data_IF_436330412542
#
_entry.id   IF_436330412542
#
_cell.length_a   1.000
_cell.length_b   1.000
_cell.length_c   1.000
_cell.angle_alpha   90.00
_cell.angle_beta   90.00
_cell.angle_gamma   90.00
#
_symmetry.space_group_name_H-M   'P 1'
#
loop_
_entity.id
_entity.type
_entity.pdbx_description
1 polymer ?
#
# COMPACT_ATOMS: atom_id res chain seq x y z
N UNK A 1 46.36 17.41 -2.99
CA UNK A 1 46.09 16.07 -3.99
C UNK A 1 45.38 16.83 -4.60
N UNK A 2 45.28 16.63 -5.77
CA UNK A 2 44.36 17.11 -6.87
C UNK A 2 42.91 16.68 -6.72
N UNK A 3 41.97 17.00 -6.74
CA UNK A 3 40.48 16.15 -6.80
C UNK A 3 40.49 15.88 -8.00
N UNK A 4 40.45 14.94 -8.07
CA UNK A 4 40.26 13.81 -9.53
C UNK A 4 38.62 14.46 -10.11
N UNK A 5 38.84 14.83 -11.08
CA UNK A 5 37.56 15.51 -11.77
C UNK A 5 36.33 14.25 -12.12
N UNK A 6 36.88 13.45 -12.56
CA UNK A 6 35.92 12.15 -12.70
C UNK A 6 35.27 12.32 -11.47
N UNK A 7 35.70 12.13 -10.11
CA UNK A 7 35.03 11.81 -8.97
C UNK A 7 34.22 13.22 -8.66
N UNK A 8 34.42 14.26 -8.30
CA UNK A 8 33.64 15.77 -8.31
C UNK A 8 32.51 15.25 -9.76
N UNK A 9 32.64 14.72 -10.36
CA UNK A 9 31.07 14.52 -12.04
C UNK A 9 30.10 13.58 -11.20
N UNK A 10 31.05 12.57 -10.50
CA UNK A 10 30.02 11.33 -10.11
C UNK A 10 29.68 11.69 -8.62
N UNK A 11 30.42 12.58 -8.15
CA UNK A 11 29.80 13.04 -7.05
C UNK A 11 28.30 14.11 -7.38
N UNK A 12 28.51 15.22 -8.33
CA UNK A 12 27.51 15.69 -9.08
C UNK A 12 26.54 14.97 -9.44
N UNK A 13 26.51 13.37 -10.17
CA UNK A 13 25.66 12.96 -10.90
C UNK A 13 24.90 11.84 -9.68
N UNK A 14 25.33 11.71 -8.52
CA UNK A 14 25.32 11.04 -7.57
C UNK A 14 23.85 11.63 -7.10
N UNK A 15 24.23 12.97 -6.42
CA UNK A 15 23.41 13.50 -5.71
C UNK A 15 22.36 14.38 -7.23
N UNK A 16 21.96 13.98 -8.23
CA UNK A 16 21.28 14.20 -9.21
C UNK A 16 20.11 12.80 -9.76
N UNK A 17 20.91 11.63 -9.08
CA UNK A 17 20.31 10.55 -9.83
C UNK A 17 19.48 9.71 -8.90
N UNK A 18 17.80 9.33 -9.42
CA UNK A 18 16.69 9.25 -8.45
C UNK A 18 16.96 7.18 -9.09
N UNK A 19 16.52 7.18 -7.90
CA UNK A 19 15.83 5.63 -7.81
C UNK A 19 16.51 4.92 -6.51
N UNK A 20 16.85 3.49 -6.47
CA UNK A 20 17.07 2.32 -5.57
C UNK A 20 18.22 2.04 -5.37
N UNK A 21 19.24 2.49 -4.01
CA UNK A 21 20.36 2.54 -3.97
C UNK A 21 21.43 1.82 -5.04
N UNK A 22 20.79 0.51 -5.21
CA UNK A 22 21.58 -0.24 -6.38
C UNK A 22 21.54 -0.16 -7.62
N UNK A 23 20.89 0.87 -7.95
CA UNK A 23 20.13 1.38 -9.67
C UNK A 23 21.06 2.40 -9.62
N UNK A 24 21.31 3.58 -8.63
CA UNK A 24 22.26 4.32 -8.24
C UNK A 24 23.75 4.02 -8.11
N UNK A 25 24.34 2.82 -7.75
CA UNK A 25 25.28 2.24 -7.62
C UNK A 25 26.00 1.70 -8.82
N UNK A 26 24.88 1.05 -9.57
CA UNK A 26 25.11 0.24 -11.09
C UNK A 26 25.45 1.32 -11.99
N UNK A 27 24.58 2.53 -12.02
CA UNK A 27 24.72 3.68 -13.07
C UNK A 27 26.17 4.23 -12.61
N UNK A 28 26.39 4.55 -11.28
CA UNK A 28 27.56 5.00 -11.12
C UNK A 28 28.95 4.31 -11.82
N UNK A 29 28.77 2.99 -11.31
CA UNK A 29 30.00 2.07 -11.64
C UNK A 29 29.80 2.19 -13.27
N UNK A 30 28.71 1.61 -13.81
CA UNK A 30 28.91 1.65 -15.59
C UNK A 30 29.29 3.29 -15.92
N UNK A 31 28.82 4.32 -15.36
CA UNK A 31 29.83 5.61 -15.85
C UNK A 31 30.75 5.62 -15.13
N UNK A 32 31.54 5.58 -14.09
CA UNK A 32 33.09 5.34 -13.92
C UNK A 32 33.89 4.87 -14.44
N UNK A 33 33.59 3.68 -15.10
CA UNK A 33 34.16 2.37 -15.92
C UNK A 33 34.79 3.74 -16.96
N UNK A 34 32.60 3.97 -17.79
CA UNK A 34 33.27 4.51 -18.93
C UNK A 34 34.18 5.53 -19.27
N UNK A 35 33.88 6.36 -17.69
CA UNK A 35 34.71 7.98 -18.04
C UNK A 35 36.08 7.15 -17.56
N UNK A 36 37.01 6.31 -17.23
CA UNK A 36 38.23 5.78 -17.04
C UNK A 36 38.75 5.44 -18.12
N UNK A 37 38.03 4.32 -18.45
CA UNK A 37 38.14 3.44 -20.38
C UNK A 37 38.64 4.64 -21.08
N UNK A 38 37.44 5.79 -21.19
CA UNK A 38 37.70 6.78 -22.01
C UNK A 38 39.39 7.63 -21.81
N UNK A 39 39.46 8.13 -20.24
CA UNK A 39 40.60 9.01 -20.11
C UNK A 39 41.64 8.13 -20.35
N UNK A 40 41.94 6.96 -19.67
CA UNK A 40 43.19 5.92 -20.38
C UNK A 40 43.16 5.75 -21.93
N UNK A 41 42.30 6.21 -22.51
CA UNK A 41 42.14 5.76 -24.02
C UNK A 41 43.09 7.72 -24.74
N UNK A 42 42.61 8.81 -24.45
CA UNK A 42 42.50 9.96 -24.71
C UNK A 42 44.79 9.85 -24.16
N UNK A 43 45.00 9.87 -23.12
CA UNK A 43 46.05 9.43 -22.17
C UNK A 43 47.32 8.85 -23.17
N UNK A 44 46.76 7.04 -23.78
CA UNK A 44 47.25 6.81 -24.18
C UNK A 44 47.44 7.37 -26.08
N UNK A 45 46.75 8.44 -26.43
CA UNK A 45 46.65 9.14 -27.90
C UNK A 45 47.82 10.41 -27.22
N UNK A 46 48.42 10.36 -26.10
CA UNK A 46 49.15 11.44 -25.98
C UNK A 46 48.44 12.57 -25.01
N UNK A 47 47.44 13.02 -24.79
CA UNK A 47 47.01 13.47 -23.53
C UNK A 47 47.72 13.70 -22.26
N UNK A 48 47.95 15.38 -21.69
CA UNK A 48 47.60 15.10 -19.99
C UNK A 48 46.96 14.12 -19.59
N UNK A 49 47.14 13.64 -18.35
CA UNK A 49 45.89 13.43 -17.05
C UNK A 49 44.87 14.13 -17.04
N UNK A 50 45.32 15.39 -17.08
CA UNK A 50 43.78 16.46 -16.38
C UNK A 50 43.18 17.09 -18.04
N UNK A 51 43.86 17.08 -18.88
CA UNK A 51 42.92 17.39 -20.45
C UNK A 51 42.17 15.93 -20.30
N UNK A 52 42.99 14.80 -20.50
CA UNK A 52 42.30 13.48 -21.03
C UNK A 52 40.78 13.44 -19.96
N UNK A 53 40.57 13.64 -18.85
CA UNK A 53 39.67 13.81 -17.97
C UNK A 53 38.58 14.25 -18.10
N UNK A 54 38.84 15.94 -18.47
CA UNK A 54 38.52 17.00 -19.07
C UNK A 54 37.44 16.27 -20.28
N UNK A 55 38.17 16.12 -21.22
CA UNK A 55 38.15 15.53 -22.76
C UNK A 55 36.91 14.48 -22.47
N UNK A 56 37.48 13.57 -21.40
CA UNK A 56 36.11 12.01 -21.19
C UNK A 56 34.70 13.02 -20.67
N UNK A 57 35.01 13.90 -19.56
CA UNK A 57 34.07 14.54 -19.31
C UNK A 57 33.32 14.95 -20.09
N UNK A 58 33.91 15.33 -21.14
CA UNK A 58 32.79 16.34 -21.96
C UNK A 58 32.58 15.84 -22.90
N UNK A 59 33.25 14.33 -24.24
CA UNK A 59 32.85 13.71 -24.41
C UNK A 59 31.46 12.67 -24.00
N UNK A 60 31.46 12.30 -22.52
CA UNK A 60 30.17 11.96 -21.71
C UNK A 60 29.09 12.49 -21.72
N UNK A 61 29.26 13.63 -21.67
CA UNK A 61 28.28 15.12 -21.17
C UNK A 61 28.01 15.41 -20.26
N UNK A 62 27.01 16.23 -20.44
CA UNK A 62 26.51 16.97 -18.83
C UNK A 62 25.94 15.98 -17.79
N UNK A 63 26.58 16.21 -16.55
CA UNK A 63 25.41 15.20 -15.60
C UNK A 63 24.25 15.62 -15.19
N UNK A 64 23.83 16.56 -14.96
CA UNK A 64 21.97 17.29 -15.16
C UNK A 64 21.64 16.18 -16.66
N UNK A 65 21.97 16.35 -17.70
CA UNK A 65 21.44 15.91 -18.96
C UNK A 65 21.18 14.37 -18.86
N UNK A 66 22.36 13.26 -18.17
CA UNK A 66 22.53 12.07 -18.39
C UNK A 66 21.44 11.68 -17.42
N UNK A 67 21.79 12.22 -15.91
CA UNK A 67 20.92 11.89 -14.53
C UNK A 67 19.42 12.42 -15.22
N UNK A 68 18.88 13.42 -15.96
CA UNK A 68 17.81 13.89 -16.63
C UNK A 68 17.39 12.75 -16.93
N UNK A 69 17.82 12.28 -18.33
CA UNK A 69 17.27 11.20 -19.10
C UNK A 69 17.76 9.27 -18.69
N UNK A 70 18.30 9.53 -17.47
CA UNK A 70 18.44 8.40 -16.67
C UNK A 70 16.69 8.21 -15.98
N UNK A 71 16.77 9.51 -15.14
CA UNK A 71 15.19 9.57 -14.46
C UNK A 71 13.68 9.02 -15.02
N UNK A 72 14.19 10.05 -16.33
CA UNK A 72 12.43 9.57 -17.35
C UNK A 72 12.26 8.02 -17.07
N UNK A 73 10.85 8.54 -16.44
CA UNK A 73 9.80 7.83 -16.43
C UNK A 73 8.91 6.80 -17.33
N UNK A 74 8.48 5.97 -18.11
CA UNK A 74 7.77 5.72 -19.31
C UNK A 74 6.38 5.74 -18.22
N UNK A 75 5.59 6.23 -18.80
CA UNK A 75 4.20 6.34 -18.25
C UNK A 75 3.50 4.82 -18.04
N UNK A 76 3.57 4.18 -18.48
CA UNK A 76 3.62 2.41 -18.19
C UNK A 76 4.40 2.21 -17.31
N UNK A 77 5.25 2.12 -16.84
CA UNK A 77 5.98 1.65 -15.48
C UNK A 77 5.73 2.52 -14.20
N UNK A 78 4.88 3.76 -14.38
CA UNK A 78 4.15 4.73 -13.61
C UNK A 78 2.95 3.95 -13.16
N UNK A 79 2.05 3.73 -14.31
CA UNK A 79 1.03 2.91 -14.09
C UNK A 79 1.12 1.37 -13.39
N UNK A 80 2.46 0.94 -13.88
CA UNK A 80 2.09 -0.48 -13.11
C UNK A 80 2.52 -0.94 -12.32
N UNK A 81 3.32 0.77 -11.47
CA UNK A 81 3.70 0.61 -10.30
C UNK A 81 2.56 1.23 -9.31
N UNK A 82 1.53 1.97 -9.67
CA UNK A 82 0.31 2.56 -9.22
C UNK A 82 -0.97 1.11 -9.10
N UNK A 83 -0.74 0.57 -9.93
CA UNK A 83 -1.22 -0.81 -9.80
C UNK A 83 -0.78 -1.93 -8.88
N UNK A 84 0.05 -1.83 -9.06
CA UNK A 84 1.14 -2.15 -7.72
C UNK A 84 0.80 -1.97 -6.48
N UNK A 85 0.56 -1.04 -5.82
CA UNK A 85 0.56 -0.06 -4.56
C UNK A 85 -1.16 -0.52 -4.42
N UNK A 86 -1.87 -0.20 -5.40
CA UNK A 86 -3.03 -1.06 -5.35
C UNK A 86 -3.89 -2.26 -4.71
N UNK A 87 -3.30 -2.50 -5.53
CA UNK A 87 -4.12 -4.47 -5.37
C UNK A 87 -2.69 -4.66 -4.18
N UNK A 88 -1.48 -3.78 -3.47
CA UNK A 88 -1.02 -4.33 -2.17
C UNK A 88 -2.28 -3.77 -1.08
N UNK A 89 -2.67 -2.59 -1.37
CA UNK A 89 -3.45 -1.90 -0.99
C UNK A 89 -4.92 -2.95 -0.43
N UNK A 90 -5.35 -3.22 -1.37
CA UNK A 90 -6.31 -3.70 -1.41
C UNK A 90 -6.69 -5.16 -1.10
N UNK A 91 -5.16 -6.30 -1.38
CA UNK A 91 -4.79 -7.12 -0.40
C UNK A 91 -5.37 -7.03 1.40
N UNK A 92 -4.84 -5.86 2.14
CA UNK A 92 -4.90 -5.67 3.52
C UNK A 92 -6.38 -5.08 3.48
N UNK A 93 -7.02 -4.10 2.89
CA UNK A 93 -8.72 -4.02 2.89
C UNK A 93 -9.45 -4.82 2.92
N UNK A 94 -8.96 -6.46 1.63
CA UNK A 94 -10.00 -6.85 1.92
C UNK A 94 -9.62 -8.48 2.97
N UNK A 95 -8.76 -8.49 3.37
CA UNK A 95 -8.05 -9.14 4.78
C UNK A 95 -8.86 -8.59 5.74
N UNK A 96 -8.98 -7.07 6.07
CA UNK A 96 -9.29 -6.37 7.42
C UNK A 96 -10.77 -6.65 7.26
N UNK A 97 -11.22 -6.69 6.13
CA UNK A 97 -13.09 -6.97 6.05
C UNK A 97 -13.63 -8.29 6.12
N UNK A 98 -12.35 -9.43 5.85
CA UNK A 98 -12.55 -10.95 6.25
C UNK A 98 -12.48 -10.98 7.44
N UNK A 99 -11.43 -10.53 8.13
CA UNK A 99 -11.04 -10.42 9.43
C UNK A 99 -12.47 -9.90 10.60
N UNK A 100 -12.83 -8.77 10.17
CA UNK A 100 -13.32 -8.15 10.70
C UNK A 100 -15.35 -8.78 10.41
N UNK A 101 -15.73 -9.52 9.90
CA UNK A 101 -16.53 -10.08 9.60
C UNK A 101 -16.29 -11.66 10.44
N UNK A 102 -15.42 -12.11 10.40
CA UNK A 102 -15.44 -13.18 10.95
C UNK A 102 -15.07 -13.13 12.20
N UNK A 103 -14.52 -11.53 12.88
CA UNK A 103 -14.41 -11.07 14.39
C UNK A 103 -16.15 -10.75 15.02
N UNK A 104 -16.98 -9.87 14.25
CA UNK A 104 -18.38 -9.76 14.49
C UNK A 104 -19.14 -10.68 14.77
N UNK A 105 -19.09 -11.94 13.96
CA UNK A 105 -20.03 -13.33 13.90
C UNK A 105 -19.38 -13.96 15.33
N UNK A 106 -18.04 -14.08 15.67
CA UNK A 106 -17.68 -14.72 17.04
C UNK A 106 -18.19 -13.81 18.09
N UNK A 107 -18.53 -12.54 18.06
CA UNK A 107 -18.55 -11.65 19.19
C UNK A 107 -20.04 -11.98 19.64
N UNK A 108 -20.76 -12.28 18.15
CA UNK A 108 -22.56 -12.53 18.39
C UNK A 108 -22.57 -13.41 19.11
N UNK A 109 -21.83 -14.52 19.01
CA UNK A 109 -22.12 -16.12 19.57
C UNK A 109 -21.68 -15.85 20.91
N UNK A 110 -20.88 -14.69 21.30
CA UNK A 110 -20.48 -14.35 22.78
C UNK A 110 -21.56 -13.20 23.84
N UNK A 111 -22.02 -12.64 22.75
CA UNK A 111 -22.87 -11.24 23.47
C UNK A 111 -24.54 -12.03 22.69
N UNK A 112 -25.00 -11.25 21.48
CA UNK A 112 -25.96 -11.73 21.07
C UNK A 112 -25.98 -11.18 19.64
N UNK A 113 -26.37 -11.87 18.76
CA UNK A 113 -26.61 -11.45 17.23
C UNK A 113 -27.76 -10.06 17.35
N UNK A 114 -28.77 -9.80 18.05
CA UNK A 114 -29.50 -8.76 18.38
C UNK A 114 -28.31 -7.16 18.36
N UNK A 115 -27.55 -7.48 18.94
CA UNK A 115 -26.47 -6.33 19.31
C UNK A 115 -25.27 -6.00 18.21
N UNK A 116 -25.29 -6.48 18.28
CA UNK A 116 -24.09 -6.89 16.80
C UNK A 116 -24.63 -6.50 15.35
N UNK A 117 -25.98 -7.31 15.05
CA UNK A 117 -26.29 -7.20 13.63
C UNK A 117 -28.11 -6.49 13.94
N UNK A 118 -28.40 -6.82 15.12
CA UNK A 118 -30.10 -5.60 15.03
C UNK A 118 -30.07 -4.24 14.43
N UNK A 119 -31.07 -4.31 14.34
CA UNK A 119 -32.17 -2.75 14.45
C UNK A 119 -31.40 -1.90 14.88
N UNK A 120 -31.65 -0.46 14.65
CA UNK A 120 -31.43 0.50 15.76
C UNK A 120 -32.77 0.33 16.98
N UNK A 121 -32.28 0.85 18.26
CA UNK A 121 -33.24 1.22 19.30
C UNK A 121 -34.32 1.68 19.27
N UNK A 122 -35.57 1.09 19.19
CA UNK A 122 -36.63 1.90 19.12
C UNK A 122 -37.41 1.78 17.19
N UNK A 123 -36.63 1.21 16.62
CA UNK A 123 -37.03 1.03 15.51
C UNK A 123 -38.32 0.22 15.10
N UNK A 124 -39.39 0.59 14.61
CA UNK A 124 -40.68 0.18 14.26
C UNK A 124 -40.90 -0.76 12.92
N UNK A 125 -40.85 -2.32 12.80
CA UNK A 125 -41.04 -2.84 11.56
C UNK A 125 -42.19 -2.97 11.41
N UNK A 126 -42.96 -2.48 9.83
CA UNK A 126 -44.19 -2.75 9.49
C UNK A 126 -44.57 -4.22 9.30
N UNK A 127 -45.55 -4.59 9.38
CA UNK A 127 -46.51 -5.85 9.57
C UNK A 127 -46.24 -6.36 8.16
N UNK A 128 -45.71 -6.10 6.77
CA UNK A 128 -45.46 -6.73 6.03
C UNK A 128 -43.86 -6.79 6.22
N UNK A 129 -42.96 -5.98 6.54
CA UNK A 129 -41.71 -6.80 7.27
C UNK A 129 -41.25 -7.57 8.23
N UNK A 130 -42.66 -7.76 9.46
CA UNK A 130 -42.11 -8.86 9.72
C UNK A 130 -42.65 -9.82 9.30
N UNK A 131 -44.06 -10.00 9.03
CA UNK A 131 -44.30 -11.23 7.82
C UNK A 131 -43.04 -11.60 7.29
N UNK A 132 -42.51 -11.05 6.49
CA UNK A 132 -41.48 -11.63 5.48
C UNK A 132 -40.28 -11.83 6.36
N UNK A 133 -39.86 -11.32 7.27
CA UNK A 133 -38.41 -12.09 8.19
C UNK A 133 -38.97 -12.78 8.90
N UNK A 134 -39.95 -13.33 9.39
CA UNK A 134 -40.69 -14.50 10.22
C UNK A 134 -40.65 -15.32 9.38
N UNK A 135 -41.06 -15.37 7.57
CA UNK A 135 -41.25 -16.11 7.28
C UNK A 135 -39.61 -17.09 6.55
N UNK A 136 -38.98 -15.94 6.36
CA UNK A 136 -37.48 -16.12 5.90
C UNK A 136 -36.58 -16.75 7.51
N UNK A 137 -37.12 -16.33 8.86
CA UNK A 137 -36.25 -17.02 9.96
C UNK A 137 -36.95 -17.65 10.59
N UNK A 138 -38.01 -18.76 10.42
CA UNK A 138 -39.10 -19.36 10.78
C UNK A 138 -38.86 -19.79 12.54
N UNK A 139 -37.19 -19.92 12.71
CA UNK A 139 -37.19 -20.41 14.12
C UNK A 139 -36.97 -19.17 14.93
N UNK A 140 -37.59 -17.98 14.76
CA UNK A 140 -37.00 -16.81 15.20
C UNK A 140 -38.55 -16.18 16.10
N UNK A 141 -38.49 -15.89 17.29
CA UNK A 141 -39.29 -15.63 18.10
C UNK A 141 -39.93 -14.73 17.92
N UNK A 142 -39.15 -13.37 17.17
CA UNK A 142 -39.71 -11.89 17.29
C UNK A 142 -38.94 -11.38 15.83
N UNK A 143 -39.93 -10.52 15.66
CA UNK A 143 -39.07 -9.59 13.97
C UNK A 143 -37.96 -9.11 14.26
N UNK A 144 -37.87 -8.45 15.18
CA UNK A 144 -36.58 -8.06 15.31
C UNK A 144 -35.05 -8.72 15.59
N UNK A 145 -35.36 -10.16 15.62
CA UNK A 145 -34.53 -11.55 16.13
C UNK A 145 -34.96 -12.28 15.04
N UNK A 146 -35.73 -11.99 13.88
CA UNK A 146 -35.60 -12.83 13.01
C UNK A 146 -34.77 -11.29 11.59
N UNK A 147 -34.87 -10.38 11.59
CA UNK A 147 -34.57 -9.00 10.86
C UNK A 147 -32.77 -9.68 11.58
N UNK A 148 -32.23 -9.58 12.66
CA UNK A 148 -30.68 -9.91 12.85
C UNK A 148 -29.67 -10.62 12.47
N UNK A 149 -30.72 -12.16 12.76
CA UNK A 149 -30.34 -13.48 12.12
C UNK A 149 -30.31 -13.11 10.46
N UNK A 150 -31.25 -12.74 9.95
CA UNK A 150 -31.16 -12.34 8.63
C UNK A 150 -29.79 -11.51 8.20
N UNK A 151 -30.11 -10.43 8.76
CA UNK A 151 -28.85 -9.67 8.50
C UNK A 151 -27.23 -9.60 8.71
N UNK A 152 -27.24 -11.15 9.69
CA UNK A 152 -26.20 -11.83 10.75
C UNK A 152 -25.77 -12.34 9.10
N UNK A 153 -26.69 -13.39 8.50
CA UNK A 153 -26.08 -14.65 7.54
C UNK A 153 -25.75 -14.03 6.66
N UNK A 154 -26.58 -13.14 5.79
CA UNK A 154 -26.36 -12.07 4.53
C UNK A 154 -25.08 -11.28 4.94
N UNK A 155 -24.63 -10.56 5.68
CA UNK A 155 -23.21 -9.36 6.08
C UNK A 155 -22.44 -10.82 6.12
N UNK A 156 -22.38 -11.94 6.69
CA UNK A 156 -21.64 -12.65 6.70
C UNK A 156 -20.90 -13.37 5.25
N UNK A 157 -22.13 -13.98 4.90
CA UNK A 157 -22.37 -14.33 3.39
C UNK A 157 -22.01 -13.28 2.28
N UNK A 158 -22.39 -12.61 2.41
CA UNK A 158 -21.90 -11.38 1.33
C UNK A 158 -20.80 -10.89 1.06
N UNK A 159 -20.39 -10.60 2.70
CA UNK A 159 -18.49 -9.65 2.84
C UNK A 159 -17.47 -10.55 3.18
N UNK A 160 -17.80 -11.77 3.38
CA UNK A 160 -16.74 -12.90 3.36
C UNK A 160 -16.40 -13.14 1.61
N UNK A 161 -17.69 -13.55 1.15
CA UNK A 161 -17.75 -13.64 -0.40
C UNK A 161 -16.63 -12.84 -0.89
N UNK A 162 -17.10 -11.75 -0.83
CA UNK A 162 -16.52 -10.32 -1.34
C UNK A 162 -15.08 -10.08 -1.22
N UNK A 163 -14.94 -10.57 0.11
CA UNK A 163 -13.76 -10.68 0.87
C UNK A 163 -12.38 -11.73 -0.05
N UNK A 164 -13.36 -12.74 -0.42
CA UNK A 164 -12.02 -13.92 -0.79
C UNK A 164 -12.00 -13.35 -2.15
N UNK A 165 -13.24 -13.01 -3.25
CA UNK A 165 -13.13 -12.49 -4.40
C UNK A 165 -11.65 -11.69 -3.74
N UNK A 166 -12.03 -10.40 -3.76
CA UNK A 166 -11.04 -9.60 -3.85
C UNK A 166 -9.49 -9.46 -3.77
N UNK A 167 -9.72 -10.66 -2.38
CA UNK A 167 -8.08 -11.31 -2.35
C UNK A 167 -7.60 -12.38 -3.20
N UNK A 168 -8.70 -13.05 -4.13
CA UNK A 168 -8.06 -13.93 -4.95
C UNK A 168 -7.47 -12.99 -6.52
N UNK A 169 -8.52 -11.69 -5.98
CA UNK A 169 -7.88 -11.09 -7.82
C UNK A 169 -6.91 -9.94 -7.52
N UNK A 170 -6.87 -9.24 -6.09
CA UNK A 170 -5.47 -8.78 -5.91
C UNK A 170 -4.24 -9.56 -6.08
N UNK A 171 -4.44 -11.15 -5.54
CA UNK A 171 -2.95 -11.75 -5.29
C UNK A 171 -3.01 -12.56 -6.57
N UNK A 172 -3.87 -12.57 -7.98
CA UNK A 172 -3.57 -13.01 -9.24
C UNK A 172 -2.92 -11.20 -9.75
N UNK A 173 -2.99 -10.32 -9.51
CA UNK A 173 -2.51 -9.07 -10.18
C UNK A 173 -1.42 -9.62 -9.96
N UNK A 174 -1.19 -9.61 -8.55
CA UNK A 174 0.65 -9.46 -7.60
C UNK A 174 1.43 -10.43 -8.52
N UNK A 175 0.81 -11.78 -8.41
CA UNK A 175 1.53 -12.93 -9.19
C UNK A 175 1.64 -12.95 -10.39
N UNK A 176 0.69 -12.16 -11.45
CA UNK A 176 1.07 -11.72 -12.78
C UNK A 176 2.61 -10.81 -13.29
N UNK A 177 2.01 -9.46 -12.32
CA UNK A 177 3.07 -8.94 -12.14
C UNK A 177 4.65 -9.28 -11.68
N UNK A 178 4.61 -10.08 -11.02
CA UNK A 178 5.98 -10.69 -9.83
C UNK A 178 6.37 -11.70 -11.42
N UNK A 179 5.36 -12.33 -12.30
CA UNK A 179 5.97 -13.30 -13.18
C UNK A 179 6.19 -12.49 -14.37
N UNK A 180 5.66 -11.35 -15.07
CA UNK A 180 6.42 -10.29 -15.47
C UNK A 180 7.68 -9.86 -15.36
N UNK A 181 8.05 -9.64 -13.97
CA UNK A 181 9.15 -9.00 -13.80
C UNK A 181 10.27 -10.49 -13.73
N UNK A 182 9.90 -11.33 -14.06
CA UNK A 182 10.98 -12.71 -14.47
C UNK A 182 11.49 -12.04 -15.69
N UNK A 183 11.00 -11.57 -16.73
CA UNK A 183 11.56 -11.28 -18.27
C UNK A 183 12.34 -9.71 -17.76
N UNK A 184 13.43 -10.82 -18.62
CA UNK A 184 14.35 -9.12 -18.71
C UNK A 184 14.23 -7.86 -19.19
N UNK A 185 13.40 -7.28 -18.88
CA UNK A 185 12.19 -5.91 -19.32
C UNK A 185 12.92 -5.61 -18.17
N UNK A 186 13.56 -3.73 -18.67
CA UNK A 186 13.69 -2.72 -18.11
C UNK A 186 13.40 -2.23 -16.59
N UNK A 187 14.09 -1.81 -15.59
CA UNK A 187 13.87 -1.47 -14.37
C UNK A 187 12.87 -0.85 -14.59
N UNK A 188 12.09 -1.39 -13.92
CA UNK A 188 10.63 -1.08 -13.64
C UNK A 188 10.51 -0.03 -12.45
N UNK A 189 10.13 1.16 -12.64
CA UNK A 189 9.72 2.60 -11.40
C UNK A 189 9.09 1.43 -10.65
N UNK A 190 9.50 1.96 -9.39
CA UNK A 190 8.99 1.65 -8.09
C UNK A 190 8.32 2.79 -7.19
N UNK A 191 7.51 2.59 -6.83
CA UNK A 191 6.68 3.75 -6.08
C UNK A 191 7.85 3.31 -4.98
N UNK A 192 8.18 5.03 -3.79
CA UNK A 192 8.69 4.50 -2.82
C UNK A 192 8.12 3.60 -2.04
N UNK A 193 8.78 2.96 -1.17
CA UNK A 193 7.88 2.01 -0.17
C UNK A 193 7.13 2.87 1.20
N UNK A 194 7.20 3.93 1.19
CA UNK A 194 6.80 4.87 2.40
C UNK A 194 5.08 5.41 1.49
N UNK A 195 4.71 5.43 0.06
CA UNK A 195 3.66 5.54 0.06
C UNK A 195 1.95 4.39 0.48
N UNK A 196 2.49 3.48 0.36
CA UNK A 196 1.73 2.29 0.12
C UNK A 196 1.26 2.56 1.81
N UNK A 197 2.53 2.28 2.91
CA UNK A 197 2.23 2.37 3.98
C UNK A 197 1.77 3.35 4.72
N UNK A 198 1.86 4.70 4.37
CA UNK A 198 1.51 6.05 4.59
C UNK A 198 -0.04 6.28 4.32
N UNK A 199 -0.56 5.69 3.25
CA UNK A 199 -2.03 5.52 2.56
C UNK A 199 -2.57 4.82 3.59
N UNK A 200 -1.65 3.19 3.39
CA UNK A 200 -2.68 2.39 5.03
C UNK A 200 -2.68 2.97 5.82
N UNK A 201 -1.71 3.56 6.35
CA UNK A 201 -1.62 4.46 7.99
C UNK A 201 -2.86 5.10 8.16
N UNK A 202 -2.88 5.99 7.00
CA UNK A 202 -4.35 7.49 7.14
C UNK A 202 -5.51 6.72 6.47
N UNK A 203 -5.57 5.61 6.15
CA UNK A 203 -6.96 5.00 5.27
C UNK A 203 -7.84 4.34 6.21
N UNK A 204 -6.19 3.52 7.03
CA UNK A 204 -7.46 2.51 8.24
C UNK A 204 -7.62 3.32 9.51
N UNK A 205 -6.16 4.31 9.99
CA UNK A 205 -6.75 4.99 11.35
C UNK A 205 -8.44 5.68 11.20
N UNK A 206 -7.94 6.27 9.94
CA UNK A 206 -9.25 7.31 9.65
C UNK A 206 -10.65 6.45 9.60
N UNK A 207 -10.15 5.45 8.66
CA UNK A 207 -11.72 4.58 8.90
C UNK A 207 -11.91 4.34 10.34
N UNK A 208 -10.84 3.68 10.61
CA UNK A 208 -11.00 2.92 11.97
C UNK A 208 -11.81 4.02 13.36
N UNK A 209 -10.95 5.21 13.25
CA UNK A 209 -11.98 6.45 14.13
C UNK A 209 -13.51 6.57 13.80
N UNK A 210 -13.57 6.99 12.63
CA UNK A 210 -14.77 6.74 11.84
C UNK A 210 -15.91 5.94 12.01
N UNK A 211 -15.55 4.98 12.27
CA UNK A 211 -16.02 3.46 12.42
C UNK A 211 -16.74 3.66 14.10
N UNK A 212 -16.07 3.55 14.70
CA UNK A 212 -15.74 3.40 16.17
C UNK A 212 -16.55 4.59 16.47
N UNK A 213 -16.62 5.90 16.46
CA UNK A 213 -17.51 7.55 16.40
C UNK A 213 -18.76 6.87 15.61
N UNK A 214 -19.07 6.61 14.80
CA UNK A 214 -20.30 6.19 13.94
C UNK A 214 -20.79 5.08 15.31
N UNK A 215 -19.99 4.04 15.81
CA UNK A 215 -20.52 3.10 16.52
C UNK A 215 -20.93 3.66 17.87
N UNK A 216 -20.32 4.40 18.39
CA UNK A 216 -20.88 5.49 19.44
C UNK A 216 -21.80 5.94 19.46
N UNK A 217 -21.94 6.56 18.60
CA UNK A 217 -23.22 7.96 18.22
C UNK A 217 -24.48 6.80 17.75
N UNK A 218 -24.40 5.89 17.40
CA UNK A 218 -25.40 5.00 17.37
C UNK A 218 -26.23 4.81 18.01
N UNK A 219 -25.76 4.42 19.41
CA UNK A 219 -25.85 4.40 20.73
C UNK A 219 -26.88 5.76 21.01
N UNK A 220 -26.89 6.73 20.28
CA UNK A 220 -27.63 8.33 20.59
C UNK A 220 -28.19 8.12 19.20
N UNK A 221 -28.16 8.01 18.14
CA UNK A 221 -28.85 7.91 16.78
C UNK A 221 -29.36 6.91 16.53
N UNK A 222 -30.58 6.81 15.91
CA UNK A 222 -31.14 5.67 15.86
C UNK A 222 -31.62 4.84 14.27
N UNK A 223 -30.41 5.11 13.54
CA UNK A 223 -30.62 5.56 12.09
C UNK A 223 -29.40 4.20 11.20
N UNK A 224 -28.79 3.59 11.93
CA UNK A 224 -27.71 2.74 11.07
C UNK A 224 -28.16 1.49 12.22
N UNK A 225 -27.95 0.34 11.37
CA UNK A 225 -27.89 -1.22 11.92
C UNK A 225 -26.78 -1.69 12.09
N UNK A 226 -26.33 -2.64 13.37
CA UNK A 226 -25.81 -3.29 13.48
C UNK A 226 -24.20 -2.64 14.35
N UNK A 227 -24.81 -1.89 15.82
CA UNK A 227 -23.69 -1.19 16.18
C UNK A 227 -22.68 -1.98 16.68
N UNK A 228 -22.54 -3.50 16.78
CA UNK A 228 -21.75 -4.27 16.83
C UNK A 228 -20.28 -4.48 15.73
N UNK A 229 -21.27 -4.32 14.35
CA UNK A 229 -20.07 -4.46 13.20
C UNK A 229 -19.58 -3.41 13.08
N UNK A 230 -19.93 -1.72 13.56
CA UNK A 230 -19.16 -0.52 13.67
C UNK A 230 -18.45 -0.93 14.57
N UNK A 231 -18.17 -1.28 15.34
CA UNK A 231 -16.76 -1.44 15.97
C UNK A 231 -16.23 -2.57 15.99
N UNK A 232 -16.23 -3.49 15.68
CA UNK A 232 -15.20 -5.13 14.95
C UNK A 232 -14.55 -4.18 14.16
N UNK A 233 -15.47 -3.75 12.92
CA UNK A 233 -14.73 -2.78 11.95
C UNK A 233 -13.73 -2.08 11.99
N UNK A 234 -14.27 -0.71 12.91
CA UNK A 234 -13.34 -0.04 13.68
C UNK A 234 -12.32 -0.20 14.15
N UNK A 235 -12.60 -1.08 15.06
CA UNK A 235 -11.13 -1.85 15.79
C UNK A 235 -10.26 -2.74 15.20
N UNK A 236 -11.02 -3.34 13.89
CA UNK A 236 -9.75 -4.08 13.52
C UNK A 236 -8.97 -3.28 12.43
N UNK A 237 -9.92 -2.04 11.34
CA UNK A 237 -8.94 -1.02 10.85
C UNK A 237 -8.41 -0.37 11.92
N UNK A 238 -8.43 -0.27 12.89
CA UNK A 238 -7.01 0.79 13.69
C UNK A 238 -6.18 -0.14 14.01
N UNK A 239 -6.19 -1.47 14.13
CA UNK A 239 -5.13 -2.68 13.98
C UNK A 239 -4.15 -2.53 12.93
N UNK A 240 -5.13 -2.97 12.10
CA UNK A 240 -4.29 -2.61 10.45
C UNK A 240 -3.52 -1.17 10.22
N UNK A 241 -4.07 -0.19 10.44
CA UNK A 241 -3.72 1.39 10.71
C UNK A 241 -2.42 1.54 11.49
N UNK A 242 -2.40 0.57 12.75
CA UNK A 242 -1.26 0.32 13.46
C UNK A 242 -0.19 0.12 12.99
N UNK A 243 -0.32 -1.21 12.62
CA UNK A 243 0.71 -1.99 11.67
C UNK A 243 1.37 -1.19 10.52
N UNK A 244 0.30 -0.16 9.45
CA UNK A 244 0.93 0.69 8.52
C UNK A 244 1.77 1.76 9.23
N UNK A 245 1.27 2.02 10.26
CA UNK A 245 1.93 3.16 10.94
C UNK A 245 3.59 2.75 11.33
N UNK A 246 3.50 1.66 12.30
CA UNK A 246 4.70 1.10 12.68
C UNK A 246 6.03 0.64 11.34
N UNK A 247 4.93 0.38 10.15
CA UNK A 247 6.02 0.08 9.06
C UNK A 247 6.69 1.12 8.55
N UNK A 248 5.33 2.52 8.49
CA UNK A 248 6.16 3.74 8.28
C UNK A 248 7.11 4.37 8.75
N UNK A 249 6.63 4.31 9.93
CA UNK A 249 7.82 5.29 11.22
C UNK A 249 9.34 4.32 10.91
N UNK A 250 9.21 2.74 10.89
CA UNK A 250 10.08 2.27 10.62
C UNK A 250 11.07 2.50 9.62
N UNK A 251 10.29 2.66 8.34
CA UNK A 251 11.25 3.16 6.65
C UNK A 251 11.61 4.28 6.71
N UNK A 252 11.25 4.96 7.75
CA UNK A 252 11.83 6.48 7.63
C UNK A 252 12.99 7.20 8.98
N UNK A 253 13.00 6.00 9.84
CA UNK A 253 13.90 6.30 10.30
C UNK A 253 15.37 6.13 9.66
N UNK A 254 16.30 7.55 10.46
CA UNK A 254 17.31 7.52 9.56
C UNK A 254 18.62 6.38 9.86
N UNK A 255 19.11 5.82 8.80
CA UNK A 255 19.87 4.95 9.46
C UNK A 255 20.70 5.74 10.05
N UNK A 256 21.10 5.37 11.34
CA UNK A 256 21.69 5.75 12.60
C UNK A 256 23.20 5.51 11.87
N UNK A 257 24.05 6.62 11.28
CA UNK A 257 25.45 6.71 11.10
C UNK A 257 26.38 5.72 12.32
N UNK A 258 26.63 4.53 12.00
CA UNK A 258 27.45 3.61 12.73
C UNK A 258 28.41 4.88 13.14
N UNK A 259 28.76 5.39 14.43
CA UNK A 259 29.22 6.27 14.91
C UNK A 259 30.68 5.45 14.53
N UNK A 260 32.21 6.25 13.84
CA UNK A 260 33.23 5.84 13.59
C UNK A 260 34.14 5.91 14.93
#
# INVERSE_FOLDING_TARGET
>A
MTSDRIDAYLDDMLDRLEGTPGERRRMLTEAETHLRDSADAYQRGGMDADAAQAAAIDAFGDAPAIARAANRRRPAELIAACVRAAAQLAVYGFAAIGVATLLARALALVTSTQWVYGAPAGYRFSAAQCAHWLAVQPGATSCSSAAALESSDDSFLFILVAAVIGLVIAGVILAAMRLARRRPLRATARLPRTVVTAIGATAFLGAGVALLAAGATQGVSRVAWGQGVLYTDGVVALIFGLVFLVRFLVTIRPVRASAA
#
